data_IF_509071516159
#
_entry.id   IF_509071516159
#
_cell.length_a   1.000
_cell.length_b   1.000
_cell.length_c   1.000
_cell.angle_alpha   90.00
_cell.angle_beta   90.00
_cell.angle_gamma   90.00
#
_symmetry.space_group_name_H-M   'P 1'
#
loop_
_entity.id
_entity.type
_entity.pdbx_description
1 polymer ?
#
# COMPACT_ATOMS: atom_id res chain seq x y z
N UNK A 1 4.97 -3.49 9.87
CA UNK A 1 4.62 -2.32 8.16
C UNK A 1 5.58 -2.75 7.20
N UNK A 2 6.69 -2.09 7.10
CA UNK A 2 7.47 -2.52 5.53
C UNK A 2 7.09 -3.86 4.94
N UNK A 3 7.70 -4.92 5.69
CA UNK A 3 7.54 -6.15 4.78
C UNK A 3 5.83 -6.27 4.44
N UNK A 4 4.97 -5.98 5.26
CA UNK A 4 3.73 -5.93 4.65
C UNK A 4 3.26 -5.38 3.55
N UNK A 5 3.91 -3.95 3.41
CA UNK A 5 4.04 -3.54 1.96
C UNK A 5 4.44 -4.20 0.85
N UNK A 6 5.84 -4.31 1.19
CA UNK A 6 6.64 -5.65 -0.11
C UNK A 6 5.43 -6.40 -0.22
N UNK A 7 4.68 -7.14 0.34
CA UNK A 7 3.22 -8.16 0.12
C UNK A 7 2.94 -7.61 -0.87
N UNK A 8 2.17 -6.41 -0.35
CA UNK A 8 1.29 -5.39 -1.16
C UNK A 8 1.49 -5.15 -2.27
N UNK A 9 2.97 -4.86 -2.69
CA UNK A 9 3.60 -4.84 -3.57
C UNK A 9 3.46 -6.07 -4.48
N UNK A 10 3.91 -7.42 -4.35
CA UNK A 10 4.11 -8.32 -5.28
C UNK A 10 2.83 -9.10 -5.25
N UNK A 11 1.81 -8.37 -4.62
CA UNK A 11 0.04 -8.78 -5.09
C UNK A 11 -0.27 -7.69 -5.78
N UNK A 12 -0.26 -6.74 -6.17
CA UNK A 12 -0.42 -5.69 -6.72
C UNK A 12 0.31 -6.10 -7.99
N UNK A 13 1.47 -6.09 -8.41
CA UNK A 13 1.86 -6.41 -9.48
C UNK A 13 1.46 -8.24 -9.85
N UNK A 14 1.17 -8.82 -9.49
CA UNK A 14 0.69 -9.89 -10.01
C UNK A 14 -0.89 -9.67 -10.44
N UNK A 15 -1.95 -9.25 -9.72
CA UNK A 15 -2.79 -8.14 -10.28
C UNK A 15 -2.98 -7.54 -11.53
N UNK A 16 -1.83 -6.83 -11.80
CA UNK A 16 -1.73 -6.22 -12.93
C UNK A 16 -1.28 -7.04 -13.94
N UNK A 17 -0.86 -8.05 -13.82
CA UNK A 17 -0.05 -8.85 -14.95
C UNK A 17 -1.26 -9.60 -15.59
N UNK A 18 -2.57 -9.32 -14.60
CA UNK A 18 -3.18 -10.58 -14.88
C UNK A 18 -4.85 -9.19 -15.11
N UNK A 19 -4.78 -8.39 -15.70
CA UNK A 19 -4.88 -7.23 -15.77
C UNK A 19 -6.28 -7.74 -16.76
N UNK A 20 -6.17 -7.78 -17.76
CA UNK A 20 -7.04 -8.95 -19.24
C UNK A 20 -8.23 -10.03 -18.76
N UNK A 21 -7.52 -10.94 -17.99
CA UNK A 21 -8.34 -11.86 -17.62
C UNK A 21 -9.50 -11.71 -16.42
N UNK A 22 -8.83 -10.47 -15.55
CA UNK A 22 -9.69 -9.62 -14.60
C UNK A 22 -10.60 -8.79 -15.06
N UNK A 23 -10.26 -7.76 -16.39
CA UNK A 23 -10.89 -7.68 -16.90
C UNK A 23 -12.15 -8.33 -17.59
N UNK A 24 -12.06 -9.94 -18.12
CA UNK A 24 -12.88 -10.84 -18.56
C UNK A 24 -14.19 -11.15 -17.28
N UNK A 25 -13.75 -11.09 -16.20
CA UNK A 25 -14.13 -11.37 -15.42
C UNK A 25 -15.17 -10.49 -14.81
N UNK A 26 -15.05 -9.41 -14.76
CA UNK A 26 -15.66 -8.16 -14.66
C UNK A 26 -16.89 -8.03 -15.71
N UNK A 27 -16.39 -8.46 -16.94
CA UNK A 27 -17.30 -8.18 -17.83
C UNK A 27 -18.23 -9.55 -18.10
N UNK A 28 -18.11 -10.39 -17.08
CA UNK A 28 -19.27 -11.49 -16.75
C UNK A 28 -19.95 -11.16 -15.80
N UNK A 29 -19.93 -10.23 -14.92
CA UNK A 29 -21.08 -9.42 -14.51
C UNK A 29 -20.56 -9.44 -12.66
N UNK A 30 -19.10 -10.41 -12.66
CA UNK A 30 -18.91 -10.78 -11.69
C UNK A 30 -17.71 -9.85 -11.03
N UNK A 31 -17.28 -9.12 -9.89
CA UNK A 31 -17.00 -8.35 -8.29
C UNK A 31 -15.82 -9.02 -8.02
N UNK A 32 -14.29 -9.39 -8.82
CA UNK A 32 -13.45 -9.97 -8.29
C UNK A 32 -12.81 -8.90 -7.26
N UNK A 33 -13.26 -7.68 -6.88
CA UNK A 33 -12.27 -7.31 -6.25
C UNK A 33 -12.85 -6.58 -4.90
N UNK A 34 -14.15 -6.57 -4.66
CA UNK A 34 -14.32 -6.14 -3.73
C UNK A 34 -14.04 -7.00 -1.97
N UNK A 35 -13.98 -8.18 -1.84
CA UNK A 35 -13.37 -8.90 -0.58
C UNK A 35 -11.83 -8.42 -0.42
N UNK A 36 -11.25 -8.28 -1.29
CA UNK A 36 -9.66 -8.42 -1.21
C UNK A 36 -9.68 -6.80 -1.00
N UNK A 37 -10.42 -5.49 -1.04
CA UNK A 37 -10.10 -4.69 -1.49
C UNK A 37 -10.87 -4.19 0.55
N UNK A 38 -11.99 -4.43 0.74
CA UNK A 38 -11.60 -4.56 2.58
C UNK A 38 -11.06 -5.21 3.11
N UNK A 39 -10.46 -6.45 3.22
CA UNK A 39 -9.23 -7.04 3.83
C UNK A 39 -8.17 -6.11 3.81
N UNK A 40 -7.33 -5.70 2.60
CA UNK A 40 -6.41 -4.76 2.50
C UNK A 40 -6.27 -3.60 3.07
N UNK A 41 -7.53 -3.12 3.59
CA UNK A 41 -7.85 -1.90 3.81
C UNK A 41 -7.63 -2.06 5.66
N UNK A 42 -8.59 -2.88 5.83
CA UNK A 42 -8.69 -3.34 6.94
C UNK A 42 -7.06 -3.58 7.81
N UNK A 43 -6.73 -4.31 7.22
CA UNK A 43 -5.11 -4.84 7.87
C UNK A 43 -3.87 -3.76 7.52
N UNK A 44 -4.02 -2.57 7.10
CA UNK A 44 -3.43 -1.72 6.72
C UNK A 44 -4.06 -0.48 7.74
N UNK A 45 -5.06 -0.42 8.26
CA UNK A 45 -5.44 -0.03 9.09
C UNK A 45 -4.92 -0.21 10.09
N UNK A 46 -5.26 -1.47 10.68
CA UNK A 46 -5.05 -1.96 11.78
C UNK A 46 -2.69 -2.16 12.17
N UNK A 47 -2.22 -2.28 10.56
CA UNK A 47 -0.79 -1.89 10.94
C UNK A 47 -0.25 -0.39 11.50
N UNK A 48 -1.31 0.76 11.12
CA UNK A 48 -0.76 1.93 11.02
C UNK A 48 -1.17 1.87 12.19
N UNK A 49 -2.35 2.08 12.82
CA UNK A 49 -2.92 2.70 14.54
C UNK A 49 -1.79 1.83 15.37
N UNK A 50 -1.68 0.39 15.00
CA UNK A 50 -0.41 0.13 16.01
C UNK A 50 0.97 0.93 16.01
N UNK A 51 1.18 1.38 14.43
CA UNK A 51 2.20 1.83 14.50
C UNK A 51 2.31 3.18 14.75
N UNK A 52 1.59 4.21 14.86
CA UNK A 52 0.62 5.12 15.34
C UNK A 52 0.87 5.24 17.20
N UNK A 53 0.12 4.30 17.43
CA UNK A 53 0.53 3.89 18.99
C UNK A 53 1.53 3.50 19.70
N UNK A 54 2.63 3.33 18.87
CA UNK A 54 3.86 2.75 19.01
C UNK A 54 4.58 4.31 18.90
N UNK A 55 4.42 5.15 18.49
CA UNK A 55 5.08 6.89 18.16
C UNK A 55 5.95 6.63 17.14
N UNK A 56 6.02 5.46 16.74
CA UNK A 56 6.94 5.31 14.93
C UNK A 56 6.57 6.25 13.99
N UNK A 57 5.47 6.36 13.84
CA UNK A 57 4.88 7.03 12.93
C UNK A 57 3.80 8.05 13.00
N UNK A 58 3.90 9.34 12.43
CA UNK A 58 2.81 10.28 12.31
C UNK A 58 1.23 9.84 12.34
N UNK A 59 0.29 10.51 12.94
CA UNK A 59 -1.22 10.10 12.82
C UNK A 59 -2.23 10.76 12.60
N UNK A 60 -1.42 11.71 11.40
CA UNK A 60 -2.63 12.36 10.43
C UNK A 60 -2.55 12.17 9.24
N UNK A 61 -1.93 10.90 8.72
CA UNK A 61 -2.34 10.01 7.56
C UNK A 61 -3.07 9.02 7.64
N UNK A 62 -4.18 8.73 7.00
CA UNK A 62 -4.93 7.92 6.81
C UNK A 62 -4.95 6.89 6.23
N UNK A 63 -5.44 5.58 6.57
CA UNK A 63 -5.14 4.34 5.84
C UNK A 63 -5.54 4.34 4.33
N UNK A 64 -6.47 5.03 4.08
CA UNK A 64 -7.07 5.42 2.79
C UNK A 64 -6.30 6.39 1.74
N UNK A 65 -5.31 7.30 2.06
CA UNK A 65 -4.14 8.22 1.68
C UNK A 65 -3.25 7.15 1.56
N UNK A 66 -2.82 6.28 2.46
CA UNK A 66 -1.86 5.47 2.87
C UNK A 66 -1.84 3.88 1.03
N UNK A 67 -3.30 3.78 1.20
CA UNK A 67 -4.01 3.07 0.00
C UNK A 67 -3.46 3.20 -1.49
N UNK A 68 -3.95 4.72 -1.20
CA UNK A 68 -3.99 5.62 -2.33
C UNK A 68 -2.39 5.49 -3.17
N UNK A 69 -1.80 5.97 -1.96
CA UNK A 69 -0.20 5.90 -2.38
C UNK A 69 0.66 5.05 -2.75
N UNK A 70 0.02 3.24 -2.20
CA UNK A 70 0.61 2.29 -2.31
C UNK A 70 0.30 1.93 -4.33
N UNK A 71 -1.04 2.33 -4.39
CA UNK A 71 -1.52 2.29 -5.92
C UNK A 71 -0.71 2.79 -6.70
N UNK A 72 -0.43 3.64 -6.59
CA UNK A 72 0.50 5.01 -7.19
C UNK A 72 2.08 4.24 -7.56
N UNK A 73 2.49 3.78 -6.56
CA UNK A 73 3.67 3.55 -6.67
C UNK A 73 3.17 1.87 -7.50
N UNK A 74 2.31 1.30 -7.33
CA UNK A 74 2.22 -0.52 -8.10
C UNK A 74 1.93 0.27 -9.81
N UNK A 75 1.18 1.43 -10.07
CA UNK A 75 0.87 1.48 -11.44
C UNK A 75 1.96 1.97 -12.08
N UNK A 76 2.85 3.15 -11.42
CA UNK A 76 4.46 3.61 -11.82
C UNK A 76 5.60 2.61 -11.79
N UNK A 77 5.57 1.60 -11.26
CA UNK A 77 6.39 0.65 -10.76
C UNK A 77 6.17 -0.94 -11.00
N UNK A 78 4.70 -1.19 -12.01
CA UNK A 78 4.69 -2.23 -11.51
C UNK A 78 5.46 -3.61 -12.69
N UNK A 79 6.31 -3.23 -13.16
CA UNK A 79 7.35 -4.00 -14.34
C UNK A 79 8.67 -4.90 -13.54
N UNK A 80 8.39 -5.95 -13.78
CA UNK A 80 9.82 -6.66 -13.35
C UNK A 80 10.95 -6.04 -13.16
N UNK A 81 11.46 -5.05 -14.07
CA UNK A 81 12.68 -4.18 -14.17
C UNK A 81 12.49 -3.13 -13.45
N UNK A 82 11.68 -2.76 -12.93
CA UNK A 82 11.49 -1.98 -12.17
C UNK A 82 11.27 -2.06 -10.52
N UNK A 83 11.60 -3.13 -10.14
CA UNK A 83 11.40 -4.05 -8.40
C UNK A 83 12.15 -2.77 -7.38
N UNK A 84 13.40 -2.72 -7.75
CA UNK A 84 14.35 -1.60 -7.33
C UNK A 84 13.89 0.01 -6.87
N UNK A 85 13.33 0.42 -8.02
CA UNK A 85 12.48 1.79 -8.21
C UNK A 85 11.07 1.62 -7.34
N UNK A 86 10.14 0.32 -7.22
CA UNK A 86 9.26 0.00 -6.48
C UNK A 86 9.80 0.39 -4.69
N UNK A 87 11.32 -0.52 -4.33
CA UNK A 87 11.46 -0.32 -3.03
C UNK A 87 11.75 0.65 -2.75
N UNK A 88 12.33 1.81 -3.72
CA UNK A 88 12.51 2.78 -3.00
C UNK A 88 11.54 3.88 -3.06
N UNK A 89 10.93 3.90 -3.65
CA UNK A 89 9.33 4.16 -3.42
C UNK A 89 8.23 4.14 -2.34
N UNK A 90 8.57 3.17 -1.61
CA UNK A 90 8.18 2.40 -0.87
C UNK A 90 8.81 2.92 0.55
N UNK A 91 10.32 2.72 0.55
CA UNK A 91 11.11 3.41 1.52
C UNK A 91 11.11 5.05 1.78
N UNK A 92 10.86 5.64 0.33
CA UNK A 92 10.37 7.39 0.71
C UNK A 92 9.42 7.25 1.55
N UNK A 93 8.19 6.86 0.71
CA UNK A 93 6.54 6.84 1.75
C UNK A 93 6.72 6.24 3.10
N UNK A 94 7.73 5.29 3.43
CA UNK A 94 7.62 5.12 4.62
C UNK A 94 8.27 6.41 5.76
N UNK A 95 9.46 6.73 5.35
CA UNK A 95 10.34 8.11 6.08
C UNK A 95 9.35 8.81 5.71
N UNK A 96 8.80 9.34 4.86
CA UNK A 96 6.89 10.28 4.87
C UNK A 96 6.13 10.00 5.95
N UNK A 97 6.33 9.18 6.88
CA UNK A 97 5.23 8.63 7.54
C UNK A 97 5.72 8.33 8.99
N UNK A 98 7.10 8.73 9.06
CA UNK A 98 8.20 8.73 9.96
C UNK A 98 7.77 9.70 11.00
N UNK A 99 7.50 9.45 12.53
CA UNK A 99 7.12 10.70 13.55
C UNK A 99 8.30 11.50 13.59
N UNK A 100 8.10 13.06 13.68
CA UNK A 100 8.74 13.79 13.13
C UNK A 100 9.65 13.97 14.67
N UNK A 101 10.52 13.84 14.84
CA UNK A 101 11.32 13.73 16.29
C UNK A 101 11.16 15.65 17.16
N UNK A 102 10.94 16.39 16.18
CA UNK A 102 10.52 17.48 16.50
C UNK A 102 9.32 18.20 17.52
N UNK A 103 8.23 17.41 17.49
CA UNK A 103 7.10 17.01 18.61
C UNK A 103 7.72 17.32 19.62
N UNK A 104 8.79 16.95 20.22
CA UNK A 104 8.65 16.41 21.70
C UNK A 104 9.32 17.78 22.62
N UNK A 105 9.30 19.10 22.08
CA UNK A 105 9.55 20.06 22.87
C UNK A 105 8.49 21.00 22.56
N UNK A 106 7.61 21.50 23.31
CA UNK A 106 6.87 22.26 23.50
C UNK A 106 6.05 21.94 24.71
#
# INVERSE_FOLDING_TARGET
>A
MRAWLGHFMDYANAKLGMADALRGVVASGVNPYAQSHELIQDALSQLMDAAVTAGVIRSDISATDMFAALTGIALASGKPEQREQADRLLDLTLDGLSADPASKDF
#
